data_IF_633576347404
#
_entry.id   IF_633576347404
#
_cell.length_a   1.000
_cell.length_b   1.000
_cell.length_c   1.000
_cell.angle_alpha   90.00
_cell.angle_beta   90.00
_cell.angle_gamma   90.00
#
_symmetry.space_group_name_H-M   'P 1'
#
loop_
_entity.id
_entity.type
_entity.pdbx_description
1 polymer ?
#
# COMPACT_ATOMS: atom_id res chain seq x y z
N UNK A 1 -14.19 -6.58 -3.94
CA UNK A 1 -13.94 -8.13 -2.74
C UNK A 1 -13.27 -7.93 -2.09
N UNK A 2 -13.52 -7.27 -0.65
CA UNK A 2 -12.89 -6.32 0.75
C UNK A 2 -13.08 -7.59 1.72
N UNK A 3 -12.73 -8.57 1.36
CA UNK A 3 -12.73 -10.10 2.40
C UNK A 3 -11.35 -10.56 2.72
N UNK A 4 -10.32 -9.85 2.47
CA UNK A 4 -8.70 -9.97 3.24
C UNK A 4 -9.16 -10.52 4.54
N UNK A 5 -9.36 -11.15 5.38
CA UNK A 5 -8.89 -11.68 6.77
C UNK A 5 -8.08 -10.44 7.63
N UNK A 6 -8.67 -9.21 8.15
CA UNK A 6 -7.85 -8.15 9.10
C UNK A 6 -6.77 -8.68 10.03
N UNK A 7 -5.66 -9.33 8.99
CA UNK A 7 -4.41 -10.17 9.89
C UNK A 7 -3.77 -8.61 10.14
N UNK A 8 -3.42 -9.00 11.68
CA UNK A 8 -2.11 -8.34 12.04
C UNK A 8 -1.48 -9.17 12.85
N UNK A 9 -0.25 -8.71 12.19
CA UNK A 9 0.95 -9.64 13.12
C UNK A 9 1.21 -8.78 14.43
N UNK A 10 1.62 -9.53 15.46
CA UNK A 10 1.78 -8.88 16.41
C UNK A 10 3.64 -8.31 16.41
N UNK A 11 4.42 -7.77 17.23
CA UNK A 11 5.31 -6.79 16.73
C UNK A 11 5.95 -7.67 17.70
N UNK A 12 5.86 -8.18 19.06
CA UNK A 12 6.52 -9.10 20.22
C UNK A 12 6.77 -10.74 19.21
N UNK A 13 5.74 -11.03 19.03
CA UNK A 13 5.97 -13.01 18.60
C UNK A 13 5.49 -13.55 16.98
N UNK A 14 5.38 -12.24 16.53
CA UNK A 14 5.03 -12.34 15.05
C UNK A 14 3.61 -13.61 14.68
N UNK A 15 3.13 -13.62 15.72
CA UNK A 15 1.74 -14.31 15.67
C UNK A 15 0.96 -13.52 14.87
N UNK A 16 -0.38 -14.14 13.99
CA UNK A 16 -1.30 -13.56 13.44
C UNK A 16 -2.21 -13.19 14.18
N UNK A 17 -2.94 -12.39 14.34
CA UNK A 17 -4.41 -11.64 15.21
C UNK A 17 -4.46 -11.52 14.17
N UNK A 18 -6.07 -10.90 14.61
CA UNK A 18 -7.33 -10.28 14.10
C UNK A 18 -8.44 -9.53 15.16
N UNK A 19 -9.10 -9.06 15.05
CA UNK A 19 -10.35 -8.31 15.51
C UNK A 19 -11.58 -9.38 15.80
N UNK A 20 -12.27 -9.57 16.63
CA UNK A 20 -13.42 -10.30 16.26
C UNK A 20 -14.60 -9.43 15.89
N UNK A 21 -15.52 -9.88 14.85
CA UNK A 21 -16.46 -8.91 14.50
C UNK A 21 -16.39 -7.77 14.13
N UNK A 22 -17.27 -6.50 14.59
CA UNK A 22 -17.17 -5.69 14.30
C UNK A 22 -16.34 -4.49 15.04
N UNK A 23 -15.55 -4.27 15.61
CA UNK A 23 -14.93 -3.34 16.71
C UNK A 23 -14.96 -2.26 16.22
N UNK A 24 -15.51 -1.20 18.27
CA UNK A 24 -15.42 -0.04 18.11
C UNK A 24 -13.72 0.74 17.77
N UNK A 25 -13.91 2.09 17.74
CA UNK A 25 -12.17 2.69 16.82
C UNK A 25 -11.63 2.46 18.85
N UNK A 26 -12.20 2.56 19.43
CA UNK A 26 -11.33 2.34 20.70
C UNK A 26 -10.68 0.60 20.90
N UNK A 27 -10.98 -0.17 20.62
CA UNK A 27 -11.47 -1.77 20.96
C UNK A 27 -9.60 -1.69 20.25
N UNK A 28 -8.72 -2.08 21.50
CA UNK A 28 -7.21 -2.32 21.40
C UNK A 28 -7.55 -3.95 20.95
N UNK A 29 -6.57 -4.81 19.88
CA UNK A 29 -6.21 -5.58 19.78
C UNK A 29 -5.03 -6.28 20.63
N UNK A 30 -5.15 -7.54 21.00
CA UNK A 30 -4.18 -7.94 22.07
C UNK A 30 -3.81 -9.09 21.41
N UNK A 31 -2.45 -9.74 21.17
CA UNK A 31 -2.00 -10.40 21.09
C UNK A 31 -2.55 -11.58 21.46
N UNK A 32 -2.93 -12.75 20.59
CA UNK A 32 -3.59 -14.22 21.45
C UNK A 32 -2.45 -15.11 21.91
N UNK A 33 -1.49 -15.07 21.75
CA UNK A 33 0.18 -15.52 21.97
C UNK A 33 0.91 -14.85 23.40
N UNK A 34 1.48 -14.10 23.18
CA UNK A 34 2.30 -13.54 24.52
C UNK A 34 0.92 -11.92 25.08
N UNK A 35 0.01 -12.11 24.59
CA UNK A 35 -0.99 -11.21 24.97
C UNK A 35 -0.44 -9.64 24.99
N UNK A 36 0.44 -9.57 24.73
CA UNK A 36 0.77 -7.69 24.50
C UNK A 36 0.07 -6.91 23.85
N UNK A 37 -0.66 -6.03 23.63
CA UNK A 37 -1.16 -4.77 23.20
C UNK A 37 -0.39 -4.50 21.54
N UNK A 38 -1.41 -4.40 20.81
CA UNK A 38 -0.92 -4.54 19.34
C UNK A 38 -0.98 -2.77 18.69
N UNK A 39 -2.54 -2.37 18.65
CA UNK A 39 -2.82 -1.48 18.09
C UNK A 39 -4.51 -1.16 18.51
N UNK A 40 -4.76 -0.19 19.30
CA UNK A 40 -6.61 0.46 18.60
C UNK A 40 -7.02 0.03 17.49
N UNK A 41 -8.06 -0.33 17.05
CA UNK A 41 -8.60 -0.28 16.13
C UNK A 41 -8.25 0.67 15.00
N UNK A 42 -9.37 1.84 15.46
CA UNK A 42 -9.10 3.46 14.71
C UNK A 42 -7.28 3.60 13.94
N UNK A 43 -6.44 3.24 15.19
CA UNK A 43 -4.45 3.33 14.73
C UNK A 43 -5.00 1.89 13.35
N UNK A 44 -5.14 0.72 13.42
CA UNK A 44 -4.79 0.44 12.53
C UNK A 44 -5.51 0.72 11.24
N UNK A 45 -6.56 1.50 10.96
CA UNK A 45 -7.34 1.81 10.08
C UNK A 45 -6.77 3.10 9.57
N UNK A 46 -6.04 3.89 9.82
CA UNK A 46 -5.43 4.89 10.02
C UNK A 46 -4.13 4.14 9.44
N UNK A 47 -3.15 3.66 9.41
CA UNK A 47 -2.17 2.92 9.01
C UNK A 47 -2.68 2.10 7.84
N UNK A 48 -3.21 1.25 7.52
CA UNK A 48 -3.83 0.59 6.84
C UNK A 48 -4.33 2.04 5.57
N UNK A 49 -4.95 2.83 6.07
CA UNK A 49 -5.57 3.68 4.79
C UNK A 49 -4.20 4.86 4.35
N UNK A 50 -3.07 4.90 4.87
CA UNK A 50 -1.93 5.70 4.66
C UNK A 50 -1.37 5.02 3.62
N UNK A 51 -0.94 3.65 4.46
CA UNK A 51 0.37 2.82 3.54
C UNK A 51 -0.74 2.60 2.24
N UNK A 52 -1.98 2.10 2.08
CA UNK A 52 -2.93 1.87 0.45
C UNK A 52 -2.72 3.30 0.05
N UNK A 53 -2.51 4.49 0.10
CA UNK A 53 -2.52 6.11 -0.28
C UNK A 53 -1.06 5.81 -0.72
N UNK A 54 0.04 5.43 -0.20
CA UNK A 54 1.51 5.40 -0.13
C UNK A 54 1.38 4.25 -1.63
N UNK A 55 0.61 3.42 -1.36
CA UNK A 55 0.59 2.08 -2.59
C UNK A 55 0.40 3.07 -3.85
N UNK A 56 -0.58 3.43 -3.81
CA UNK A 56 -1.58 4.31 -4.88
C UNK A 56 -0.39 5.10 -5.51
N UNK A 57 -0.29 5.74 -4.64
CA UNK A 57 0.84 7.15 -5.09
C UNK A 57 1.89 6.62 -5.73
N UNK A 58 2.26 5.39 -5.33
CA UNK A 58 4.05 4.68 -5.77
C UNK A 58 3.47 4.07 -7.59
N UNK A 59 2.22 3.48 -7.68
CA UNK A 59 1.72 2.78 -8.60
C UNK A 59 1.34 4.33 -9.54
N UNK A 60 1.20 5.22 -9.47
CA UNK A 60 0.62 6.14 -10.58
C UNK A 60 2.01 6.81 -10.83
N UNK A 61 3.18 7.23 -10.14
CA UNK A 61 4.42 7.53 -10.55
C UNK A 61 5.31 6.77 -11.41
N UNK A 62 5.05 5.18 -10.52
CA UNK A 62 5.62 4.38 -11.94
C UNK A 62 5.33 4.36 -13.05
N UNK A 63 4.11 4.08 -13.51
CA UNK A 63 2.72 4.47 -15.02
C UNK A 63 3.60 5.85 -15.41
N UNK A 64 3.28 6.82 -14.60
CA UNK A 64 3.76 7.98 -15.54
C UNK A 64 5.40 7.89 -16.29
N UNK A 65 6.03 7.96 -15.16
CA UNK A 65 7.66 7.63 -16.09
C UNK A 65 7.88 6.62 -16.66
N UNK A 66 7.02 5.51 -16.83
CA UNK A 66 6.81 4.45 -17.87
C UNK A 66 6.25 5.48 -19.39
N UNK A 67 5.39 5.40 -19.11
CA UNK A 67 4.32 6.15 -20.11
C UNK A 67 5.49 7.20 -21.05
N UNK A 68 6.01 8.21 -20.25
CA UNK A 68 6.94 8.94 -20.08
C UNK A 68 8.09 8.92 -21.34
N UNK A 69 9.23 7.55 -20.51
CA UNK A 69 9.67 7.00 -21.15
C UNK A 69 9.20 6.38 -22.08
N UNK A 70 8.49 5.62 -22.53
CA UNK A 70 8.33 5.24 -24.29
C UNK A 70 7.82 6.36 -25.27
N UNK A 71 7.42 7.52 -24.53
CA UNK A 71 7.29 8.49 -25.74
C UNK A 71 8.27 9.33 -25.84
N UNK A 72 9.67 9.49 -25.33
CA UNK A 72 10.48 10.04 -25.10
C UNK A 72 11.16 8.99 -26.18
N UNK A 73 11.48 7.58 -25.93
CA UNK A 73 11.78 7.17 -26.97
C UNK A 73 11.38 6.56 -28.28
N UNK A 74 9.82 6.98 -28.25
CA UNK A 74 9.38 6.87 -29.22
C UNK A 74 9.71 8.21 -30.51
N UNK A 75 10.16 9.64 -29.84
CA UNK A 75 10.64 10.89 -30.15
C UNK A 75 12.13 10.39 -30.79
N UNK A 76 12.97 9.77 -29.91
CA UNK A 76 13.93 10.07 -29.86
C UNK A 76 14.04 8.93 -31.26
N UNK A 77 13.35 7.92 -31.53
CA UNK A 77 13.72 6.64 -32.39
C UNK A 77 12.94 6.94 -33.96
N UNK A 78 12.06 8.48 -33.70
CA UNK A 78 12.05 8.70 -35.15
C UNK A 78 12.91 9.36 -35.55
N UNK A 79 13.78 9.22 -36.86
CA UNK A 79 14.75 9.71 -37.38
C UNK A 79 14.70 10.97 -37.83
N UNK A 80 15.49 11.55 -37.48
CA UNK A 80 14.67 13.18 -37.74
C UNK A 80 15.01 13.31 -39.34
N UNK A 81 13.65 13.79 -39.73
CA UNK A 81 13.55 14.59 -40.80
C UNK A 81 14.62 15.71 -41.11
N UNK A 82 16.16 15.06 -40.98
CA UNK A 82 17.28 16.06 -42.00
C UNK A 82 16.51 17.21 -43.17
N UNK A 83 16.05 18.39 -42.77
CA UNK A 83 16.10 19.75 -43.57
C UNK A 83 17.20 19.61 -44.23
N UNK A 84 17.28 18.76 -45.29
CA UNK A 84 18.38 18.92 -46.24
C UNK A 84 18.18 20.34 -46.98
N UNK A 85 19.00 21.59 -46.72
CA UNK A 85 19.31 22.26 -47.99
C UNK A 85 19.83 21.86 -49.27
#
# INVERSE_FOLDING_TARGET
MFQRPRKVACPECSASNYWKANPKPTDVLHCRYCRAAIASYDEYVQDTAQREAERLLAEFVETDISRDLAHLKAVLAAPEQRVNP
#
